data_IF_960687665133
#
_entry.id   IF_960687665133
#
_cell.length_a   1.000
_cell.length_b   1.000
_cell.length_c   1.000
_cell.angle_alpha   90.00
_cell.angle_beta   90.00
_cell.angle_gamma   90.00
#
_symmetry.space_group_name_H-M   'P 1'
#
loop_
_entity.id
_entity.type
_entity.pdbx_description
1 polymer ?
#
# COMPACT_ATOMS: atom_id res chain seq x y z
N UNK A 1 -8.01 -32.59 -8.41
CA UNK A 1 -8.46 -32.12 -9.74
C UNK A 1 -9.02 -30.65 -9.89
N UNK A 2 -10.64 -30.17 -8.94
CA UNK A 2 -10.76 -29.30 -8.89
C UNK A 2 -10.46 -28.67 -7.70
N UNK A 3 -9.79 -29.28 -6.83
CA UNK A 3 -9.44 -28.38 -5.53
C UNK A 3 -7.93 -27.95 -6.09
N UNK A 4 -7.00 -28.67 -6.50
CA UNK A 4 -5.80 -27.78 -6.95
C UNK A 4 -5.80 -27.19 -7.60
N UNK A 5 -6.71 -26.60 -8.99
CA UNK A 5 -7.08 -25.72 -9.31
C UNK A 5 -7.38 -24.26 -8.55
N UNK A 6 -8.33 -24.20 -7.65
CA UNK A 6 -8.90 -24.00 -6.63
C UNK A 6 -7.99 -23.03 -5.56
N UNK A 7 -6.98 -23.64 -5.27
CA UNK A 7 -6.06 -23.69 -4.72
C UNK A 7 -4.74 -22.95 -5.07
N UNK A 8 -4.06 -23.16 -6.34
CA UNK A 8 -3.69 -22.49 -7.59
C UNK A 8 -3.42 -21.45 -7.66
N UNK A 9 -5.45 -20.96 -7.66
CA UNK A 9 -5.96 -19.42 -8.00
C UNK A 9 -5.81 -19.19 -6.47
N UNK A 10 -6.06 -19.47 -5.90
CA UNK A 10 -5.75 -18.53 -4.44
C UNK A 10 -4.81 -18.32 -4.02
N UNK A 11 -3.78 -19.10 -4.10
CA UNK A 11 -2.00 -18.63 -3.83
C UNK A 11 -1.56 -17.64 -5.05
N UNK A 12 -1.75 -17.18 -5.70
CA UNK A 12 -1.38 -16.35 -6.94
C UNK A 12 -2.57 -15.05 -6.76
N UNK A 13 -3.52 -14.99 -6.53
CA UNK A 13 -4.30 -13.97 -5.64
C UNK A 13 -3.53 -13.51 -4.74
N UNK A 14 -3.41 -14.86 -3.48
CA UNK A 14 -2.67 -13.69 -2.06
C UNK A 14 -0.95 -13.49 -2.35
N UNK A 15 -0.39 -14.09 -3.28
CA UNK A 15 1.12 -13.79 -3.28
C UNK A 15 0.64 -12.30 -4.49
N UNK A 16 -0.08 -11.74 -5.08
CA UNK A 16 -0.45 -10.71 -5.82
C UNK A 16 -0.70 -9.80 -4.83
N UNK A 17 -1.96 -9.73 -3.53
CA UNK A 17 -1.75 -8.93 -2.40
C UNK A 17 -0.74 -9.13 -1.63
N UNK A 18 0.05 -10.01 -1.51
CA UNK A 18 1.65 -9.77 -0.94
C UNK A 18 2.01 -9.07 -1.50
N UNK A 19 2.45 -8.99 -2.66
CA UNK A 19 3.53 -7.81 -3.28
C UNK A 19 2.95 -6.49 -3.44
N UNK A 20 1.32 -6.31 -3.81
CA UNK A 20 0.77 -5.20 -3.84
C UNK A 20 1.39 -4.41 -2.56
N UNK A 21 1.03 -5.10 -0.88
CA UNK A 21 1.08 -4.71 0.24
C UNK A 21 2.29 -4.28 0.36
N UNK A 22 3.33 -4.81 -0.04
CA UNK A 22 4.81 -4.78 -0.14
C UNK A 22 5.43 -3.80 -0.80
N UNK A 23 4.79 -3.57 -1.92
CA UNK A 23 4.78 -2.08 -2.45
C UNK A 23 5.10 -1.25 -1.93
N UNK A 24 3.45 -0.84 -1.17
CA UNK A 24 3.83 0.18 -0.71
C UNK A 24 4.32 0.48 0.49
N UNK A 25 4.40 -0.30 1.16
CA UNK A 25 4.99 -0.35 2.56
C UNK A 25 6.17 0.29 2.68
N UNK A 26 7.28 -0.37 1.43
CA UNK A 26 8.28 -0.15 1.21
C UNK A 26 8.72 0.85 0.75
N UNK A 27 7.65 1.23 -0.08
CA UNK A 27 7.70 3.33 -0.28
C UNK A 27 7.86 4.11 0.96
N UNK A 28 6.80 3.93 1.89
CA UNK A 28 6.09 4.20 2.83
C UNK A 28 7.83 4.33 4.13
N UNK A 29 8.43 2.97 3.74
CA UNK A 29 9.88 2.79 4.81
C UNK A 29 10.69 3.13 4.05
N UNK A 30 11.38 3.63 2.87
CA UNK A 30 11.72 4.33 2.21
C UNK A 30 12.05 6.04 2.93
N UNK A 31 10.52 6.66 3.32
CA UNK A 31 10.28 8.13 3.24
C UNK A 31 10.92 7.93 5.09
N UNK A 32 10.31 6.85 5.18
CA UNK A 32 10.39 7.24 7.09
C UNK A 32 12.12 7.18 7.31
N UNK A 33 12.74 6.54 6.86
CA UNK A 33 14.40 6.14 6.98
C UNK A 33 15.25 7.24 6.45
N UNK A 34 14.49 8.22 5.67
CA UNK A 34 15.33 9.40 5.10
C UNK A 34 15.67 10.33 6.28
N UNK A 35 17.06 10.21 6.15
CA UNK A 35 17.68 11.40 7.54
C UNK A 35 17.88 12.62 6.66
N UNK A 36 17.96 12.83 5.75
CA UNK A 36 18.07 14.51 4.67
C UNK A 36 16.60 15.25 5.14
N UNK A 37 14.96 14.07 5.14
CA UNK A 37 14.20 15.34 5.45
C UNK A 37 13.91 15.64 6.86
N UNK A 38 13.81 16.71 6.40
CA UNK A 38 12.84 17.36 8.02
C UNK A 38 11.71 16.56 8.30
N UNK A 39 11.04 16.75 9.74
CA UNK A 39 9.60 15.90 10.23
C UNK A 39 8.83 16.31 9.16
N UNK A 40 8.59 17.48 8.73
CA UNK A 40 7.53 18.59 7.88
C UNK A 40 7.55 17.58 6.54
N UNK A 41 9.06 17.65 6.12
CA UNK A 41 8.55 17.43 4.40
C UNK A 41 8.67 15.28 4.47
N UNK A 42 8.76 14.84 5.41
CA UNK A 42 8.50 13.38 5.36
C UNK A 42 7.21 13.33 5.50
N UNK A 43 6.34 13.92 6.32
CA UNK A 43 4.82 13.84 6.37
C UNK A 43 3.66 14.07 5.14
N UNK A 44 4.92 15.58 4.00
CA UNK A 44 4.05 15.37 2.93
C UNK A 44 4.69 14.43 2.00
N UNK A 45 5.61 13.43 2.04
CA UNK A 45 6.13 12.97 1.25
C UNK A 45 5.20 11.51 1.27
N UNK A 46 4.89 10.88 2.85
CA UNK A 46 3.87 9.96 3.71
C UNK A 46 2.41 10.23 2.65
N UNK A 47 2.22 11.78 3.06
CA UNK A 47 1.01 11.99 2.70
C UNK A 47 0.81 11.73 1.27
N UNK A 48 1.78 12.08 0.47
CA UNK A 48 1.46 11.59 -1.37
C UNK A 48 1.53 10.27 -1.55
N UNK A 49 2.64 9.72 -1.11
CA UNK A 49 2.20 7.99 -1.12
C UNK A 49 1.16 7.59 -1.12
N UNK A 50 0.37 8.13 0.63
CA UNK A 50 -1.00 7.27 1.16
C UNK A 50 -2.23 8.02 -0.17
N UNK A 51 -2.42 9.22 -0.38
CA UNK A 51 -3.06 9.79 -1.80
C UNK A 51 -3.28 8.71 -2.87
N UNK A 52 -2.12 8.43 -3.31
CA UNK A 52 -1.35 7.84 -4.48
C UNK A 52 -2.35 6.44 -4.55
N UNK A 53 -1.80 5.65 -3.13
CA UNK A 53 -2.62 4.37 -2.94
C UNK A 53 -4.43 4.70 -3.07
N UNK A 54 -4.60 5.83 -2.44
CA UNK A 54 -6.14 5.51 -2.06
C UNK A 54 -6.77 6.02 -3.76
N UNK A 55 -6.22 6.39 -4.54
CA UNK A 55 -6.65 6.47 -5.76
C UNK A 55 -6.97 5.92 -6.70
N UNK A 56 -5.74 4.50 -6.74
CA UNK A 56 -5.39 3.30 -7.47
C UNK A 56 -5.97 2.54 -6.89
N UNK A 57 -6.32 2.43 -5.35
CA UNK A 57 -7.23 1.23 -5.10
C UNK A 57 -8.69 1.37 -4.91
N UNK A 58 -9.32 2.70 -5.69
CA UNK A 58 -10.38 2.96 -5.94
C UNK A 58 -11.00 3.79 -4.41
N UNK A 59 -10.65 3.52 -3.21
CA UNK A 59 -10.59 3.50 -1.94
C UNK A 59 -10.98 5.39 -1.39
N UNK A 60 -10.97 6.08 -2.75
CA UNK A 60 -11.52 7.77 -2.36
C UNK A 60 -12.76 7.67 -1.78
N UNK A 61 -13.76 6.84 -1.35
CA UNK A 61 -14.88 6.86 -0.56
C UNK A 61 -14.49 6.45 1.28
N UNK A 62 -13.70 5.64 1.82
CA UNK A 62 -13.33 4.99 2.40
C UNK A 62 -12.96 6.52 3.57
N UNK A 63 -13.67 7.37 4.15
CA UNK A 63 -13.22 7.98 5.22
C UNK A 63 -12.22 8.26 5.94
N UNK A 64 -12.29 9.99 5.31
CA UNK A 64 -12.07 10.94 6.24
C UNK A 64 -12.56 11.02 7.55
N UNK A 65 -12.19 10.04 8.28
CA UNK A 65 -12.13 10.19 10.15
C UNK A 65 -11.89 12.12 10.27
N UNK A 66 -12.80 12.93 10.47
CA UNK A 66 -12.96 14.57 11.08
C UNK A 66 -12.51 13.95 12.17
N UNK A 67 -11.80 14.38 12.97
CA UNK A 67 -11.54 14.79 13.81
C UNK A 67 -11.98 15.82 14.53
#
# INVERSE_FOLDING_TARGET
MHSDFVEIVAEEVSSGIDRAVGYWLGRIELEVVDRSLTTAQRIEAIESILQEYKILSGRLDVGCASA
#
